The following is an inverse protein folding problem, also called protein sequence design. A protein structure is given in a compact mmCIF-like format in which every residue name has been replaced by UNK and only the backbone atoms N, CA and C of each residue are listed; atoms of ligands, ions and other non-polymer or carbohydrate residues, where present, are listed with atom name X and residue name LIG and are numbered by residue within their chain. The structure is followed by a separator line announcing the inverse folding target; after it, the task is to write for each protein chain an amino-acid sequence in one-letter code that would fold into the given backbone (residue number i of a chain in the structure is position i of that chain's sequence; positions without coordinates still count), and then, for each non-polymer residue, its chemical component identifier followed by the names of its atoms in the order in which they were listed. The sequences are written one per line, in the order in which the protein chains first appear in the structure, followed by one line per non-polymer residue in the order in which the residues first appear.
data_IF_351925408442
#
_entry.id   IF_351925408442
#
_cell.length_a   1.000
_cell.length_b   1.000
_cell.length_c   1.000
_cell.angle_alpha   90.00
_cell.angle_beta   90.00
_cell.angle_gamma   90.00
#
_symmetry.space_group_name_H-M   'P 1'
#
loop_
_entity.id
_entity.type
_entity.pdbx_description
1 polymer ?
#
# COMPACT_ATOMS: atom_id res chain seq x y z
N UNK A 1 -6.56 12.26 -30.52
CA UNK A 1 -7.04 11.34 -30.27
C UNK A 1 -5.51 10.07 -30.35
N UNK A 2 -5.20 9.79 -31.40
CA UNK A 2 -3.86 9.08 -32.00
C UNK A 2 -2.96 9.60 -31.38
N UNK A 3 -2.52 11.09 -31.25
CA UNK A 3 -1.53 11.47 -30.73
C UNK A 3 -1.02 11.64 -29.88
N UNK A 4 -2.50 11.41 -28.52
CA UNK A 4 -2.27 11.32 -26.85
C UNK A 4 -1.49 10.23 -26.63
N UNK A 5 -2.68 9.24 -28.01
CA UNK A 5 -2.16 7.26 -27.33
C UNK A 5 -0.74 7.51 -27.53
N UNK A 6 -0.50 8.19 -28.67
CA UNK A 6 1.25 7.53 -28.92
C UNK A 6 2.18 8.47 -28.21
N UNK A 7 1.87 10.13 -27.47
CA UNK A 7 2.48 10.61 -26.09
C UNK A 7 2.58 9.85 -25.40
N UNK A 8 1.32 9.29 -24.62
CA UNK A 8 1.25 8.42 -23.93
C UNK A 8 2.48 6.88 -23.82
N UNK A 9 2.03 6.41 -24.59
CA UNK A 9 3.15 5.08 -24.96
C UNK A 9 4.60 5.62 -24.91
N UNK A 10 4.70 6.55 -25.96
CA UNK A 10 5.90 7.14 -25.78
C UNK A 10 6.54 7.72 -24.23
N UNK A 11 5.63 7.93 -23.68
CA UNK A 11 6.46 8.58 -22.26
C UNK A 11 6.02 7.29 -21.20
N UNK A 12 5.57 6.23 -21.88
CA UNK A 12 5.49 5.09 -20.47
C UNK A 12 6.84 4.51 -20.89
N UNK A 13 7.49 4.95 -22.03
CA UNK A 13 8.92 3.44 -22.09
C UNK A 13 8.14 2.57 -22.92
N UNK A 14 6.83 2.38 -23.25
CA UNK A 14 6.40 0.91 -23.76
C UNK A 14 7.27 0.27 -24.65
N UNK A 15 8.07 -0.48 -24.50
CA UNK A 15 8.23 -1.45 -25.57
C UNK A 15 7.60 -1.71 -26.43
N UNK A 16 7.76 -2.23 -27.55
CA UNK A 16 6.81 -1.98 -28.59
C UNK A 16 6.82 -3.35 -28.59
N UNK A 17 6.92 -4.25 -27.69
CA UNK A 17 6.69 -5.83 -27.72
C UNK A 17 5.92 -6.30 -26.40
N UNK A 18 5.78 -5.26 -25.47
CA UNK A 18 4.51 -5.50 -24.21
C UNK A 18 3.20 -5.40 -24.10
N UNK A 19 2.50 -6.26 -24.18
CA UNK A 19 1.10 -6.41 -24.17
C UNK A 19 0.43 -5.81 -22.64
N UNK A 20 0.07 -4.71 -22.93
CA UNK A 20 -0.77 -4.33 -21.69
C UNK A 20 -2.48 -4.51 -21.78
N UNK A 21 -2.46 -5.42 -20.95
CA UNK A 21 -4.32 -5.62 -20.25
C UNK A 21 -4.88 -4.03 -20.55
N UNK A 22 -6.07 -3.80 -20.83
CA UNK A 22 -7.12 -2.39 -20.20
C UNK A 22 -6.93 -2.24 -19.09
N UNK A 23 -6.97 -3.05 -18.05
CA UNK A 23 -6.59 -2.59 -16.60
C UNK A 23 -5.17 -1.43 -16.67
N UNK A 24 -4.54 -2.19 -16.98
CA UNK A 24 -3.36 -1.93 -16.97
C UNK A 24 -3.03 -0.26 -17.41
N UNK A 25 -3.50 -0.05 -18.48
CA UNK A 25 -3.82 1.20 -19.31
C UNK A 25 -4.16 1.97 -18.83
N UNK A 26 -5.45 2.13 -17.95
CA UNK A 26 -6.14 2.73 -17.30
C UNK A 26 -4.96 2.94 -16.35
N UNK A 27 -4.14 2.18 -15.34
CA UNK A 27 -3.86 2.72 -14.47
C UNK A 27 -2.25 3.53 -14.61
N UNK A 28 -2.12 3.02 -15.90
CA UNK A 28 -0.63 4.08 -15.95
C UNK A 28 -1.45 5.48 -16.85
N UNK A 29 -2.34 5.47 -17.80
CA UNK A 29 -3.38 6.68 -17.73
C UNK A 29 -3.43 7.68 -16.19
N UNK A 30 -4.27 6.91 -15.43
CA UNK A 30 -4.00 7.37 -13.88
C UNK A 30 -3.26 8.09 -13.36
N UNK A 31 -1.75 7.32 -13.66
CA UNK A 31 -0.86 8.15 -13.19
C UNK A 31 -0.22 9.47 -13.62
N UNK A 32 -0.05 8.91 -14.84
CA UNK A 32 0.33 10.33 -16.36
C UNK A 32 -0.55 11.11 -15.53
N UNK A 33 -1.77 11.50 -15.06
CA UNK A 33 -2.93 12.23 -14.83
C UNK A 33 -2.49 13.11 -13.83
N UNK A 34 -2.19 12.40 -12.69
CA UNK A 34 -1.80 12.54 -11.13
C UNK A 34 -0.46 13.49 -11.34
N UNK A 35 0.07 13.22 -12.23
CA UNK A 35 1.58 14.08 -12.52
C UNK A 35 1.87 15.37 -13.20
N UNK A 36 0.44 15.39 -13.91
CA UNK A 36 0.24 16.78 -14.69
C UNK A 36 -0.76 17.55 -14.02
N UNK A 37 -2.06 17.03 -13.51
CA UNK A 37 -3.29 17.36 -13.35
C UNK A 37 -4.33 17.02 -12.67
N UNK A 38 -4.85 17.31 -11.47
CA UNK A 38 -5.31 16.23 -10.33
C UNK A 38 -7.00 16.86 -10.86
N UNK A 39 -7.44 17.36 -11.54
CA UNK A 39 -9.35 17.33 -12.32
C UNK A 39 -8.96 16.09 -13.39
N UNK A 40 -7.77 15.99 -14.17
CA UNK A 40 -7.94 15.45 -15.10
C UNK A 40 -7.64 13.75 -14.41
N UNK A 41 -6.93 13.59 -13.25
CA UNK A 41 -6.50 12.19 -12.64
C UNK A 41 -7.91 11.73 -12.21
N UNK A 42 -8.95 12.74 -11.47
CA UNK A 42 -10.05 12.56 -10.83
C UNK A 42 -11.16 12.20 -11.75
N UNK A 43 -11.15 12.70 -12.68
CA UNK A 43 -11.80 12.08 -14.27
C UNK A 43 -11.34 10.55 -14.69
N UNK A 44 -10.02 10.44 -14.75
CA UNK A 44 -9.35 9.03 -14.88
C UNK A 44 -9.84 8.28 -14.18
N UNK A 45 -9.78 8.44 -12.47
CA UNK A 45 -10.05 7.43 -11.89
C UNK A 45 -11.97 6.90 -11.33
N UNK A 46 -12.71 8.31 -11.83
CA UNK A 46 -14.15 7.49 -12.45
C UNK A 46 -14.48 6.77 -13.40
N UNK A 47 -13.51 7.48 -14.63
CA UNK A 47 -13.58 5.88 -15.46
C UNK A 47 -13.18 4.72 -15.44
N UNK A 48 -11.74 4.93 -14.83
CA UNK A 48 -11.27 3.54 -14.25
C UNK A 48 -12.38 2.94 -13.21
N UNK A 49 -13.02 3.14 -12.34
CA UNK A 49 -13.57 2.73 -11.40
C UNK A 49 -15.17 2.50 -11.86
N UNK A 50 -15.90 3.24 -13.00
CA UNK A 50 -16.77 2.70 -13.76
C UNK A 50 -16.43 1.46 -14.61
N UNK A 51 -15.89 1.60 -15.49
CA UNK A 51 -15.19 0.54 -16.39
C UNK A 51 -15.18 -1.00 -15.62
N UNK A 52 -14.48 -0.78 -14.77
CA UNK A 52 -13.99 -2.20 -13.84
C UNK A 52 -14.89 -2.51 -12.68
N UNK A 53 -15.65 -1.74 -12.36
CA UNK A 53 -17.01 -1.93 -11.53
C UNK A 53 -16.27 -2.00 -10.09
N UNK A 54 -15.56 -1.15 -9.83
CA UNK A 54 -14.58 -1.27 -8.68
C UNK A 54 -15.57 -1.10 -7.59
N UNK A 55 -16.36 -0.08 -6.68
CA UNK A 55 -16.65 -0.07 -5.57
C UNK A 55 -17.57 -0.74 -5.48
N UNK A 56 -18.33 -1.61 -6.55
CA UNK A 56 -18.87 -2.82 -6.14
C UNK A 56 -18.32 -4.34 -5.54
N UNK A 57 -17.23 -4.62 -6.33
CA UNK A 57 -16.56 -5.43 -6.26
C UNK A 57 -15.25 -5.83 -5.17
N UNK A 58 -14.79 -4.44 -5.20
CA UNK A 58 -13.42 -3.78 -4.67
C UNK A 58 -11.95 -4.83 -5.24
N UNK A 59 -11.48 -3.38 -5.46
CA UNK A 59 -9.98 -3.68 -6.31
C UNK A 59 -9.29 -5.01 -6.58
N UNK A 60 -9.31 -5.59 -4.96
CA UNK A 60 -8.81 -6.54 -4.89
C UNK A 60 -8.72 -7.82 -5.23
N UNK A 61 -10.78 -8.19 -5.43
CA UNK A 61 -11.29 -8.91 -6.08
C UNK A 61 -10.81 -8.76 -7.31
N UNK A 62 -11.14 -7.58 -8.11
CA UNK A 62 -10.56 -6.55 -9.65
C UNK A 62 -9.58 -7.31 -9.99
N UNK A 63 -8.34 -6.88 -9.09
CA UNK A 63 -7.11 -7.35 -9.42
C UNK A 63 -6.84 -9.30 -9.67
N UNK A 64 -7.18 -9.98 -8.71
CA UNK A 64 -7.39 -11.42 -8.95
C UNK A 64 -7.88 -11.99 -10.08
N UNK A 65 -9.54 -11.44 -10.15
CA UNK A 65 -10.21 -11.53 -11.68
C UNK A 65 -9.20 -11.54 -12.94
N UNK A 66 -8.16 -10.53 -13.21
CA UNK A 66 -8.02 -10.28 -14.47
C UNK A 66 -6.70 -11.05 -14.72
N UNK A 67 -5.93 -12.34 -13.78
CA UNK A 67 -5.50 -13.04 -13.53
C UNK A 67 -3.56 -12.17 -14.08
N UNK A 68 -3.69 -11.27 -13.53
CA UNK A 68 -2.45 -10.34 -13.42
C UNK A 68 -1.06 -10.93 -12.94
N UNK A 69 0.14 -10.39 -13.60
CA UNK A 69 1.43 -10.42 -13.31
C UNK A 69 1.41 -9.78 -11.83
N UNK A 70 2.35 -10.31 -10.85
CA UNK A 70 2.59 -9.45 -9.75
C UNK A 70 3.22 -7.89 -9.84
N UNK A 71 3.74 -7.63 -10.72
CA UNK A 71 4.44 -6.32 -11.41
C UNK A 71 2.93 -5.39 -11.96
N UNK A 72 2.39 -6.17 -12.08
CA UNK A 72 0.95 -5.46 -13.41
C UNK A 72 -0.28 -5.00 -11.99
N UNK A 73 -0.60 -6.11 -11.30
CA UNK A 73 -1.21 -6.15 -10.30
C UNK A 73 -0.35 -4.75 -9.03
N UNK A 74 0.42 -4.73 -8.73
CA UNK A 74 1.29 -3.75 -7.99
C UNK A 74 1.12 -2.44 -8.88
N UNK A 75 1.17 -2.26 -10.11
CA UNK A 75 0.83 -1.13 -10.32
C UNK A 75 -0.61 -0.51 -10.05
N UNK A 76 -1.76 -1.57 -10.68
CA UNK A 76 -3.18 -1.35 -10.51
C UNK A 76 -3.48 -0.72 -9.75
N UNK A 77 -3.40 -1.50 -8.36
CA UNK A 77 -3.38 -1.63 -7.13
C UNK A 77 -2.73 0.10 -6.36
N UNK A 78 -1.74 0.26 -6.22
CA UNK A 78 -1.29 2.01 -6.61
C UNK A 78 -1.48 3.08 -7.52
N UNK A 79 -1.84 2.85 -8.35
CA UNK A 79 -3.05 3.70 -9.30
C UNK A 79 -4.19 3.64 -8.54
N UNK A 80 -4.87 3.37 -8.43
CA UNK A 80 -5.81 3.07 -7.79
C UNK A 80 -6.25 3.91 -6.58
N UNK A 81 -5.57 3.83 -5.28
CA UNK A 81 -4.76 4.63 -4.41
C UNK A 81 -4.30 6.00 -4.80
N UNK A 82 -3.63 6.22 -5.90
CA UNK A 82 -3.35 7.23 -5.95
C UNK A 82 -3.99 8.64 -5.63
N UNK A 83 -5.31 9.00 -5.73
CA UNK A 83 -5.76 10.16 -4.80
C UNK A 83 -6.51 9.68 -3.36
N UNK A 84 -6.14 8.77 -2.89
CA UNK A 84 -6.41 8.62 -1.83
C UNK A 84 -6.66 9.41 -0.70
N UNK A 85 -5.63 10.90 -0.44
CA UNK A 85 -5.78 11.71 -0.02
C UNK A 85 -6.67 13.04 -0.43
N UNK A 86 -7.12 12.54 -1.77
CA UNK A 86 -8.04 14.06 -2.52
C UNK A 86 -9.49 13.64 -1.67
N UNK A 87 -10.21 14.67 -1.12
CA UNK A 87 -11.64 14.83 -0.81
C UNK A 87 -12.55 14.29 -2.01
N UNK A 88 -12.49 14.89 -2.75
CA UNK A 88 -13.19 14.50 -3.90
C UNK A 88 -13.40 12.93 -4.74
N UNK A 89 -12.36 12.46 -4.25
CA UNK A 89 -11.82 10.64 -4.95
C UNK A 89 -12.73 10.23 -3.99
N UNK A 90 -12.89 10.52 -3.04
CA UNK A 90 -13.39 9.64 -1.47
C UNK A 90 -14.44 8.61 -1.93
N UNK A 91 -15.27 9.13 -3.43
CA UNK A 91 -16.90 8.47 -3.83
C UNK A 91 -16.61 7.27 -4.63
N UNK A 92 -14.97 7.22 -4.79
CA UNK A 92 -14.82 6.07 -5.57
C UNK A 92 -14.22 4.83 -5.01
N UNK A 93 -13.53 5.25 -3.77
CA UNK A 93 -13.42 4.37 -2.72
C UNK A 93 -14.23 3.86 -1.88
N UNK A 94 -15.42 4.64 -1.39
CA UNK A 94 -16.53 3.94 -0.76
C UNK A 94 -18.04 4.88 -1.44
N UNK A 95 -18.57 3.76 -1.59
CA UNK A 95 -19.98 4.04 -2.07
C UNK A 95 -20.92 4.51 -0.64
N UNK A 96 -21.72 5.34 -1.52
CA UNK A 96 -22.35 6.60 -0.27
C UNK A 96 -23.66 5.84 0.42
N UNK A 97 -22.91 5.18 1.35
CA UNK A 97 -23.23 5.05 2.72
C UNK A 97 -23.27 3.42 3.44
N UNK A 98 -23.14 2.36 2.08
CA UNK A 98 -23.11 1.09 2.66
C UNK A 98 -21.75 -0.09 1.78
N UNK A 99 -20.62 0.20 2.68
CA UNK A 99 -19.19 -0.20 2.18
C UNK A 99 -20.38 -2.06 2.80
N UNK A 100 -20.62 -2.59 1.93
CA UNK A 100 -20.54 -4.49 2.68
C UNK A 100 -19.46 -4.89 2.77
N UNK A 101 -19.06 -4.80 3.91
CA UNK A 101 -18.14 -5.55 4.83
C UNK A 101 -18.09 -7.28 3.91
N UNK A 102 -16.75 -7.64 3.61
CA UNK A 102 -16.53 -9.09 2.79
C UNK A 102 -17.57 -10.06 4.13
N UNK A 103 -18.13 -10.84 3.06
CA UNK A 103 -19.00 -11.96 4.10
C UNK A 103 -18.79 -12.94 4.97
N UNK A 104 -17.07 -12.88 5.01
CA UNK A 104 -16.81 -13.32 6.41
C UNK A 104 -16.84 -12.73 7.59
N UNK A 105 -16.77 -11.15 7.52
CA UNK A 105 -17.11 -10.48 8.84
C UNK A 105 -18.36 -10.19 8.93
N UNK A 106 -19.33 -10.80 8.37
CA UNK A 106 -20.69 -10.45 8.57
C UNK A 106 -21.45 -12.48 8.94
N UNK A 107 -20.92 -12.66 8.67
CA UNK A 107 -21.48 -14.64 8.71
C UNK A 107 -21.48 -15.02 10.27
N UNK A 108 -22.64 -15.03 10.72
CA UNK A 108 -23.22 -15.54 12.14
C UNK A 108 -22.31 -16.85 12.57
N UNK A 109 -21.92 -17.73 11.75
CA UNK A 109 -21.64 -18.97 12.31
C UNK A 109 -19.80 -18.79 11.98
N UNK A 110 -19.15 -17.44 11.90
CA UNK A 110 -17.68 -18.03 11.93
C UNK A 110 -17.36 -16.52 13.29
N UNK A 111 -15.88 -16.92 13.94
CA UNK A 111 -16.02 -16.00 15.03
C UNK A 111 -14.08 -16.45 14.09
N UNK A 112 -14.01 -14.86 13.89
CA UNK A 112 -12.44 -14.38 13.28
C UNK A 112 -11.24 -14.31 14.43
N UNK A 113 -10.60 -14.82 14.46
CA UNK A 113 -9.27 -14.62 15.38
C UNK A 113 -8.36 -13.90 14.45
N UNK A 114 -7.77 -12.73 15.09
CA UNK A 114 -6.52 -11.86 14.64
C UNK A 114 -4.89 -12.79 15.05
N UNK A 115 -4.30 -13.03 14.09
CA UNK A 115 -3.28 -13.42 14.59
C UNK A 115 -1.50 -13.07 14.35
N UNK A 116 -1.09 -12.31 14.93
CA UNK A 116 0.31 -11.59 14.77
C UNK A 116 1.49 -12.42 15.10
N UNK A 117 2.51 -12.27 14.05
CA UNK A 117 3.41 -13.51 13.88
C UNK A 117 4.53 -12.63 14.49
N UNK A 118 5.63 -13.54 14.61
CA UNK A 118 6.77 -13.02 15.68
C UNK A 118 8.16 -12.83 14.65
N UNK A 119 9.40 -12.68 15.05
CA UNK A 119 10.37 -12.24 14.18
C UNK A 119 10.58 -13.38 13.08
N UNK A 120 10.98 -12.72 11.94
CA UNK A 120 11.61 -13.64 10.89
C UNK A 120 12.92 -13.54 12.01
N UNK A 121 13.48 -15.14 11.80
CA UNK A 121 14.88 -15.12 11.68
C UNK A 121 15.89 -14.62 10.87
N UNK A 122 15.33 -13.84 9.95
CA UNK A 122 15.57 -13.22 8.33
C UNK A 122 15.66 -11.65 8.40
N UNK A 123 16.39 -10.86 7.61
CA UNK A 123 16.42 -9.42 7.34
C UNK A 123 14.67 -9.94 6.25
N UNK A 124 14.35 -10.77 5.79
CA UNK A 124 13.36 -10.63 4.56
C UNK A 124 11.94 -9.98 5.12
N UNK A 125 11.94 -9.79 6.40
CA UNK A 125 11.04 -8.63 6.43
C UNK A 125 11.07 -6.93 6.26
N UNK A 126 12.02 -6.70 5.89
CA UNK A 126 12.33 -5.48 5.05
C UNK A 126 11.45 -5.50 3.97
N UNK A 127 12.05 -6.67 2.91
CA UNK A 127 11.56 -6.44 1.55
C UNK A 127 9.89 -7.12 1.65
N UNK A 128 9.38 -7.37 2.77
CA UNK A 128 8.06 -7.23 2.93
C UNK A 128 7.15 -5.83 3.01
N UNK A 129 7.94 -4.99 4.06
CA UNK A 129 8.34 -3.56 4.34
C UNK A 129 8.01 -2.80 2.75
N UNK A 130 9.28 -3.38 2.17
CA UNK A 130 9.42 -2.35 0.95
C UNK A 130 7.94 -2.58 -0.16
N UNK A 131 7.82 -3.87 -0.37
CA UNK A 131 6.44 -4.23 -0.88
C UNK A 131 5.36 -3.42 -0.83
N UNK A 132 5.05 -3.92 0.29
CA UNK A 132 4.04 -3.05 1.18
C UNK A 132 4.05 -1.07 0.97
N UNK A 133 4.94 -0.59 1.48
CA UNK A 133 5.55 1.09 1.02
C UNK A 133 5.20 1.24 -0.59
N UNK A 134 5.62 0.40 -1.21
CA UNK A 134 5.78 0.53 -2.34
C UNK A 134 4.59 0.29 -3.70
N UNK A 135 3.45 -0.82 -3.00
CA UNK A 135 1.62 -1.02 -3.63
C UNK A 135 1.40 0.22 -2.73
N UNK A 136 0.91 0.07 -1.82
CA UNK A 136 0.52 1.06 -0.85
C UNK A 136 0.68 2.51 -0.35
N UNK A 137 1.84 2.93 -1.43
CA UNK A 137 2.24 4.35 -0.67
C UNK A 137 1.59 5.16 -0.74
N UNK A 138 -0.31 5.04 -1.15
CA UNK A 138 -0.62 6.52 -1.00
C UNK A 138 -1.23 6.60 0.34
N UNK A 139 -1.19 5.10 0.81
CA UNK A 139 -2.12 4.57 1.84
C UNK A 139 -1.19 5.20 3.06
N UNK A 140 0.17 4.91 3.12
CA UNK A 140 0.97 4.50 4.42
C UNK A 140 2.44 5.06 4.16
N UNK A 141 2.70 6.44 3.23
CA UNK A 141 4.27 6.87 2.90
C UNK A 141 3.64 7.44 4.46
N UNK A 142 2.78 8.28 4.87
CA UNK A 142 2.77 9.28 5.64
C UNK A 142 2.95 8.55 7.54
N UNK A 143 2.43 7.51 7.46
CA UNK A 143 2.53 6.89 8.54
C UNK A 143 3.73 6.11 9.10
N UNK A 144 4.48 5.98 7.79
CA UNK A 144 5.97 5.04 7.85
C UNK A 144 6.79 5.83 7.88
N UNK A 145 6.82 7.42 7.56
CA UNK A 145 7.24 8.72 7.89
C UNK A 145 7.58 8.90 9.12
N UNK A 146 6.18 9.33 9.60
CA UNK A 146 6.11 9.64 11.00
C UNK A 146 6.56 8.60 12.10
N UNK A 147 6.16 7.08 11.96
CA UNK A 147 6.80 6.54 12.88
C UNK A 147 8.33 6.02 13.09
N UNK A 148 8.63 5.98 11.54
CA UNK A 148 10.60 5.90 11.20
C UNK A 148 10.92 7.15 11.99
N UNK A 149 10.44 8.57 11.79
CA UNK A 149 10.55 10.02 12.60
C UNK A 149 10.79 9.60 14.56
N UNK A 150 9.47 8.90 15.14
CA UNK A 150 9.32 8.31 16.26
C UNK A 150 10.25 7.78 16.56
N UNK A 151 10.72 6.39 15.68
CA UNK A 151 11.53 4.82 16.09
C UNK A 151 12.98 6.02 16.30
N UNK A 152 13.41 7.10 15.51
CA UNK A 152 14.81 7.22 15.11
C UNK A 152 14.64 8.49 16.45
N UNK A 153 13.87 9.00 16.92
CA UNK A 153 13.86 9.73 18.23
C UNK A 153 14.38 9.00 19.32
N UNK A 154 13.43 8.22 19.35
CA UNK A 154 13.67 7.20 21.12
C UNK A 154 15.07 6.28 20.57
N UNK A 155 15.35 5.76 19.32
CA UNK A 155 16.59 5.39 19.56
C UNK A 155 18.14 6.05 19.65
N UNK A 156 17.52 7.56 19.63
CA UNK A 156 18.77 8.35 20.18
C UNK A 156 19.11 8.56 21.71
N UNK A 157 17.86 8.12 22.19
CA UNK A 157 17.87 8.42 23.83
C UNK A 157 19.29 7.85 24.55
N UNK A 158 19.67 8.45 25.19
CA UNK A 158 21.27 8.49 25.79
C UNK A 158 21.69 6.94 26.66
N UNK A 159 20.36 6.48 26.91
CA UNK A 159 20.46 5.13 27.60
C UNK A 159 19.76 3.85 26.77
N UNK A 160 19.57 4.51 24.98
CA UNK A 160 19.43 3.34 23.89
C UNK A 160 20.72 3.24 23.45
N UNK A 161 20.97 4.46 23.21
CA UNK A 161 22.56 4.79 21.69
C UNK A 161 23.10 3.77 21.43
N UNK A 162 23.50 2.83 22.87
CA UNK A 162 24.99 2.08 22.88
C UNK A 162 24.42 0.43 22.10
N UNK A 163 22.65 0.13 21.97
CA UNK A 163 21.89 -0.55 21.62
C UNK A 163 22.12 -0.43 20.06
N UNK A 164 21.59 0.97 19.96
CA UNK A 164 21.53 1.22 18.24
C UNK A 164 22.72 2.18 18.04
N UNK A 165 23.45 1.59 17.61
CA UNK A 165 24.70 1.68 17.38
C UNK A 165 24.69 2.18 15.82
N UNK A 166 23.96 1.55 15.09
CA UNK A 166 23.44 1.98 13.57
C UNK A 166 21.98 2.88 13.57
N UNK A 167 21.65 3.26 14.53
CA UNK A 167 20.18 3.73 14.48
C UNK A 167 19.32 3.12 14.25
N UNK A 168 18.47 3.88 13.50
CA UNK A 168 16.51 2.95 13.22
C UNK A 168 16.36 3.97 12.49
N UNK A 169 17.11 3.92 11.13
CA UNK A 169 16.36 5.21 10.31
C UNK A 169 15.81 4.44 9.09
N UNK A 170 14.29 3.79 9.65
CA UNK A 170 13.63 2.88 8.62
C UNK A 170 13.29 3.20 7.53
N UNK A 171 12.34 4.17 7.45
CA UNK A 171 12.44 5.12 6.01
C UNK A 171 13.35 4.98 5.31
N UNK A 172 14.76 5.41 5.38
CA UNK A 172 15.69 5.55 5.15
C UNK A 172 16.01 3.84 4.20
N UNK A 173 15.81 2.71 4.97
CA UNK A 173 16.20 1.39 5.00
C UNK A 173 14.99 0.94 3.72
N UNK A 174 13.65 1.40 3.55
CA UNK A 174 12.87 1.34 3.05
C UNK A 174 12.93 1.96 1.54
N UNK A 175 13.14 2.71 1.76
CA UNK A 175 13.25 3.96 0.26
C UNK A 175 14.49 4.04 -0.43
N UNK A 176 15.64 3.97 0.40
CA UNK A 176 17.02 3.34 -0.43
C UNK A 176 17.64 2.43 -0.47
N UNK A 177 17.44 1.66 -1.72
CA UNK A 177 18.17 0.01 -1.35
C UNK A 177 19.23 -0.23 -1.24
N UNK A 178 20.16 -0.85 -0.19
CA UNK A 178 21.15 -0.99 0.04
C UNK A 178 21.73 -0.34 1.33
N UNK A 179 21.11 0.96 1.67
CA UNK A 179 21.01 2.08 3.34
C UNK A 179 21.24 1.15 4.42
N UNK A 180 20.28 -0.05 4.17
CA UNK A 180 19.99 -0.78 5.26
C UNK A 180 21.16 -1.22 5.89
N UNK A 181 21.44 -1.33 7.46
CA UNK A 181 22.58 -2.24 7.96
C UNK A 181 22.55 -3.90 7.47
N UNK A 182 23.53 -4.68 8.61
CA UNK A 182 23.94 -6.18 7.84
C UNK A 182 22.77 -6.46 8.56
N UNK A 183 22.87 -7.92 7.95
CA UNK A 183 21.71 -8.76 8.76
C UNK A 183 22.36 -9.38 10.57
N UNK A 184 23.40 -8.79 10.77
CA UNK A 184 23.65 -8.93 11.98
C UNK A 184 22.35 -8.25 13.33
N UNK A 185 22.90 -6.51 12.34
CA UNK A 185 22.15 -5.58 13.22
C UNK A 185 20.96 -5.53 12.66
N UNK A 186 20.29 -5.97 12.03
CA UNK A 186 18.40 -6.11 11.86
C UNK A 186 17.94 -7.56 12.33
N UNK A 187 18.65 -8.55 12.50
CA UNK A 187 17.93 -9.63 13.11
C UNK A 187 18.48 -9.59 14.94
N UNK A 188 18.60 -8.20 15.66
CA UNK A 188 18.95 -8.16 16.62
C UNK A 188 17.63 -7.74 17.25
N UNK A 189 17.30 -8.56 18.13
CA UNK A 189 16.05 -8.52 18.90
C UNK A 189 15.49 -6.88 19.80
N UNK A 190 16.42 -5.84 19.88
CA UNK A 190 16.22 -4.70 20.31
C UNK A 190 15.75 -3.68 19.03
N UNK A 191 16.04 -4.26 17.74
CA UNK A 191 15.50 -3.91 16.24
C UNK A 191 14.63 -4.47 15.97
N UNK A 192 15.12 -5.71 15.47
CA UNK A 192 13.87 -6.36 14.48
C UNK A 192 12.50 -6.75 15.51
N UNK A 193 12.29 -6.53 16.91
CA UNK A 193 11.46 -6.04 17.18
C UNK A 193 10.17 -4.90 16.80
N UNK A 194 11.11 -3.96 17.18
CA UNK A 194 10.12 -2.45 16.69
C UNK A 194 9.50 -2.31 15.11
N UNK A 195 10.68 -3.04 14.28
CA UNK A 195 10.26 -2.91 12.77
C UNK A 195 9.20 -4.20 12.90
N UNK A 196 9.34 -5.08 12.97
CA UNK A 196 7.84 -6.57 12.86
C UNK A 196 7.13 -5.55 13.67
N UNK A 197 6.56 -5.33 14.47
CA UNK A 197 5.51 -4.05 14.92
C UNK A 197 5.26 -3.52 14.23
N UNK A 198 6.21 -2.56 13.30
CA UNK A 198 5.84 -1.54 12.12
C UNK A 198 4.87 -2.17 10.98
N UNK A 199 5.45 -3.12 10.45
CA UNK A 199 5.10 -4.09 9.11
C UNK A 199 3.71 -4.64 9.48
N UNK A 200 3.56 -4.93 10.84
CA UNK A 200 1.96 -5.40 11.33
C UNK A 200 1.31 -4.35 11.11
N UNK A 201 1.38 -3.18 11.92
CA UNK A 201 0.45 -2.00 11.61
C UNK A 201 0.53 -1.45 10.30
N UNK A 202 1.44 -1.68 9.46
CA UNK A 202 1.24 -1.58 8.02
C UNK A 202 0.24 -2.40 7.39
N UNK A 203 0.12 -3.43 7.70
CA UNK A 203 -0.92 -4.11 7.15
C UNK A 203 -1.93 -4.25 7.70
N UNK A 204 -2.34 -3.59 9.25
CA UNK A 204 -3.06 -3.23 9.93
C UNK A 204 -3.97 -2.08 9.07
N UNK A 205 -2.79 -0.98 8.91
CA UNK A 205 -3.07 0.15 8.10
C UNK A 205 -4.37 0.19 6.73
N UNK A 206 -3.46 -1.37 6.17
CA UNK A 206 -4.12 -1.18 4.51
C UNK A 206 -5.53 -1.82 4.52
N UNK A 207 -5.55 -2.77 5.67
CA UNK A 207 -6.92 -3.96 5.71
C UNK A 207 -8.06 -2.60 6.71
N UNK A 208 -7.83 -2.05 7.59
CA UNK A 208 -9.00 -1.25 8.04
C UNK A 208 -9.33 0.13 6.73
N UNK A 209 -8.38 0.91 6.48
CA UNK A 209 -8.58 1.82 5.34
C UNK A 209 -9.39 1.40 4.01
N UNK A 210 -8.64 0.09 3.36
CA UNK A 210 -9.40 -0.61 2.10
C UNK A 210 -10.77 -0.85 2.22
N UNK A 211 -11.00 -1.54 3.75
CA UNK A 211 -12.69 -2.02 4.70
C UNK A 211 -13.42 -0.52 4.69
N UNK A 212 -12.87 0.69 4.39
CA UNK A 212 -13.58 1.58 5.45
C UNK A 212 -14.20 1.71 6.50
N UNK A 213 -13.17 1.15 7.24
CA UNK A 213 -13.43 1.09 8.67
C UNK A 213 -12.57 1.98 9.36
N UNK A 214 -13.06 2.32 10.79
CA UNK A 214 -11.79 2.78 11.96
C UNK A 214 -11.10 1.57 12.48
N UNK A 215 -9.83 1.52 12.64
CA UNK A 215 -8.71 0.79 13.54
C UNK A 215 -9.97 0.13 14.85
N UNK A 216 -10.83 1.32 15.50
CA UNK A 216 -11.51 0.44 16.74
C UNK A 216 -12.77 -0.38 16.02
N UNK A 217 -12.80 -0.13 15.02
CA UNK A 217 -14.34 -0.78 14.01
C UNK A 217 -13.37 -2.14 14.01
N UNK A 218 -13.10 -2.09 12.95
CA UNK A 218 -11.80 -3.21 12.99
C UNK A 218 -11.73 -4.07 13.96
N UNK A 219 -11.59 -3.54 14.94
CA UNK A 219 -11.28 -4.12 16.25
C UNK A 219 -12.40 -5.27 16.85
N UNK A 220 -13.59 -4.61 16.66
CA UNK A 220 -14.72 -5.41 17.11
C UNK A 220 -15.34 -6.50 16.16
N UNK A 221 -14.63 -6.34 14.91
CA UNK A 221 -15.17 -7.48 14.04
C UNK A 221 -14.39 -9.04 13.95
N UNK A 222 -13.53 -8.76 15.06
CA UNK A 222 -12.52 -10.26 15.74
C UNK A 222 -13.25 -10.42 17.04
N UNK A 223 -13.61 -12.01 16.94
CA UNK A 223 -14.09 -12.08 18.36
C UNK A 223 -13.47 -13.57 18.73
#
# INVERSE_FOLDING_TARGET
LYDIVQELANTFDIDSKQEFTAIELHALFLRHCKAHNENAALAALGAFCKEFDVPATNIHVVVQQQDLSEEAARLVLNAYYLLWNIDAARCYYFSDGSQTLPALFSADSIHLMAAFGGQAGSPSYLDEARWLLDVYSPLLSEFVMYMSEFLYSQARDAQLSDVYEKGLCVFKWLTQPGSEPDAGYLTAVPVSIPLTGLIQLMQLMVLYKTLGVSPGDLAQLFH
#
